data_IF_075115561021
#
_entry.id   IF_075115561021
#
_cell.length_a   1.000
_cell.length_b   1.000
_cell.length_c   1.000
_cell.angle_alpha   90.00
_cell.angle_beta   90.00
_cell.angle_gamma   90.00
#
_symmetry.space_group_name_H-M   'P 1'
#
loop_
_entity.id
_entity.type
_entity.pdbx_description
1 polymer ?
#
# COMPACT_ATOMS: atom_id res chain seq x y z
N UNK A 1 -5.18 0.25 14.23
CA UNK A 1 -4.50 1.48 13.18
C UNK A 1 -3.21 1.84 13.69
N UNK A 2 -2.15 1.99 12.66
CA UNK A 2 -0.71 1.87 12.53
C UNK A 2 -0.39 3.47 12.37
N UNK A 3 0.87 3.92 12.76
CA UNK A 3 1.84 4.73 12.47
C UNK A 3 2.10 4.59 11.35
N UNK A 4 2.16 5.07 10.09
CA UNK A 4 2.53 4.77 8.86
C UNK A 4 3.48 5.84 8.64
N UNK A 5 3.85 6.68 9.32
CA UNK A 5 4.79 7.85 8.84
C UNK A 5 4.47 8.93 7.54
N UNK A 6 3.07 9.17 7.87
CA UNK A 6 2.64 9.43 6.89
C UNK A 6 3.44 11.31 6.93
N UNK A 7 4.31 11.69 5.47
CA UNK A 7 4.95 12.96 5.10
C UNK A 7 6.13 13.09 5.29
N UNK A 8 6.63 11.36 6.40
CA UNK A 8 8.31 11.43 6.28
C UNK A 8 8.31 10.19 5.27
N UNK A 9 8.13 9.19 5.40
CA UNK A 9 7.95 8.26 4.05
C UNK A 9 7.15 8.10 3.35
N UNK A 10 7.44 7.44 2.24
CA UNK A 10 6.16 6.64 1.52
C UNK A 10 6.57 4.86 1.48
N UNK A 11 5.92 4.20 2.06
CA UNK A 11 6.05 2.54 2.03
C UNK A 11 6.97 2.82 2.68
N UNK A 12 8.35 1.68 2.46
CA UNK A 12 9.50 1.77 3.00
C UNK A 12 10.52 2.75 2.44
N UNK A 13 10.03 3.88 1.17
CA UNK A 13 10.85 4.89 0.96
C UNK A 13 11.02 6.45 1.84
N UNK A 14 12.17 6.71 2.29
CA UNK A 14 11.97 8.17 2.69
C UNK A 14 11.82 9.44 1.74
N UNK A 15 10.85 10.30 2.24
CA UNK A 15 10.05 10.83 1.17
C UNK A 15 10.79 12.51 2.04
N UNK A 16 10.75 12.76 3.03
CA UNK A 16 11.14 14.19 3.74
C UNK A 16 12.48 13.20 4.53
N UNK A 17 13.36 13.72 4.39
CA UNK A 17 14.67 13.56 5.09
C UNK A 17 15.09 14.36 6.41
N UNK A 18 14.75 15.75 6.21
CA UNK A 18 14.74 16.75 7.23
C UNK A 18 13.87 16.81 8.10
N UNK A 19 12.47 16.55 7.79
CA UNK A 19 11.75 16.13 8.64
C UNK A 19 12.26 15.63 10.11
N UNK A 20 12.29 15.73 11.37
CA UNK A 20 12.43 14.56 12.91
C UNK A 20 11.78 13.87 12.62
N UNK A 21 11.63 12.35 12.97
CA UNK A 21 11.07 11.37 13.16
C UNK A 21 10.29 11.50 14.87
N UNK A 22 8.72 11.44 14.78
CA UNK A 22 8.55 11.95 16.17
C UNK A 22 8.47 10.36 16.78
N UNK A 23 8.17 10.71 18.26
CA UNK A 23 8.82 9.69 19.19
C UNK A 23 8.29 8.10 19.11
N UNK A 24 7.16 8.61 17.89
CA UNK A 24 6.33 7.28 17.67
C UNK A 24 6.64 6.36 16.62
N UNK A 25 7.08 5.12 16.33
CA UNK A 25 7.52 4.17 15.31
C UNK A 25 6.83 4.03 14.37
N UNK A 26 7.80 4.64 13.55
CA UNK A 26 7.00 4.62 12.14
C UNK A 26 6.77 2.55 11.71
N UNK A 27 5.85 2.16 11.12
CA UNK A 27 5.35 0.78 11.10
C UNK A 27 5.99 0.79 9.85
N UNK A 28 6.32 -0.51 9.50
CA UNK A 28 6.51 -0.77 7.92
C UNK A 28 4.46 -1.34 7.19
N UNK A 29 4.93 -0.88 5.99
CA UNK A 29 3.38 -1.27 5.75
C UNK A 29 3.69 -2.57 4.61
N UNK A 30 2.28 -3.34 4.66
CA UNK A 30 2.32 -4.84 4.93
C UNK A 30 2.98 -5.76 3.37
N UNK A 31 2.44 -4.22 2.78
CA UNK A 31 2.60 -4.30 1.01
C UNK A 31 3.09 -3.04 0.77
N UNK A 32 4.25 -2.77 -0.02
CA UNK A 32 4.67 -1.79 -1.01
C UNK A 32 4.41 -1.63 -2.51
N UNK A 33 4.54 -1.28 -3.41
CA UNK A 33 4.83 -1.27 -4.38
C UNK A 33 5.89 0.10 -5.23
N UNK A 34 6.51 -0.25 -5.93
CA UNK A 34 7.29 0.80 -7.14
C UNK A 34 6.26 1.50 -7.40
N UNK A 35 6.53 2.70 -7.70
CA UNK A 35 5.56 3.91 -8.91
C UNK A 35 5.99 3.39 -10.40
N UNK A 36 7.14 2.71 -10.47
CA UNK A 36 7.13 1.65 -11.98
C UNK A 36 6.08 0.89 -11.92
N UNK A 37 5.36 0.54 -11.35
CA UNK A 37 4.67 -0.69 -11.42
C UNK A 37 3.36 -0.65 -10.94
N UNK A 38 2.77 0.65 -10.15
CA UNK A 38 1.46 0.85 -9.67
C UNK A 38 1.98 2.44 -8.79
N UNK A 39 1.00 3.67 -8.95
CA UNK A 39 0.68 4.67 -8.42
C UNK A 39 -0.27 5.50 -7.73
N UNK A 40 -0.91 4.72 -8.13
CA UNK A 40 -2.72 5.12 -8.02
C UNK A 40 -3.51 4.17 -7.47
N UNK A 41 -3.08 3.41 -6.48
CA UNK A 41 -4.37 2.25 -5.94
C UNK A 41 -5.77 2.97 -5.52
N UNK A 42 -6.64 2.64 -5.82
CA UNK A 42 -7.94 3.62 -6.44
C UNK A 42 -8.74 2.79 -5.10
N UNK A 43 -9.23 1.41 -5.26
CA UNK A 43 -9.89 0.29 -4.48
C UNK A 43 -9.69 -0.73 -4.79
N UNK A 44 -10.23 -2.00 -4.65
CA UNK A 44 -10.63 -3.22 -4.55
C UNK A 44 -11.58 -3.80 -3.79
N UNK A 45 -11.67 -5.13 -3.72
CA UNK A 45 -12.71 -6.03 -3.93
C UNK A 45 -12.46 -7.37 -2.88
N UNK A 46 -13.04 -7.61 -2.07
CA UNK A 46 -12.55 -9.52 -1.37
C UNK A 46 -12.88 -10.63 -2.76
N UNK A 47 -12.66 -11.57 -3.10
CA UNK A 47 -13.05 -12.21 -4.27
C UNK A 47 -13.58 -13.64 -3.69
N UNK A 48 -14.76 -13.72 -3.86
CA UNK A 48 -16.08 -14.60 -3.50
C UNK A 48 -16.57 -15.58 -4.96
N UNK A 49 -16.42 -15.46 -5.88
CA UNK A 49 -16.75 -16.19 -6.75
C UNK A 49 -16.22 -17.91 -7.40
N UNK A 50 -16.93 -18.10 -7.54
CA UNK A 50 -16.48 -19.52 -8.10
C UNK A 50 -15.88 -20.01 -9.55
N UNK A 51 -15.83 -18.85 -10.08
CA UNK A 51 -14.94 -19.17 -11.78
C UNK A 51 -13.71 -19.19 -11.01
N UNK A 52 -12.92 -18.46 -10.43
CA UNK A 52 -11.46 -18.74 -10.13
C UNK A 52 -10.88 -18.90 -9.02
N UNK A 53 -11.47 -20.54 -8.70
CA UNK A 53 -11.22 -20.68 -7.26
C UNK A 53 -9.60 -20.40 -6.01
N UNK A 54 -8.57 -19.95 -7.20
CA UNK A 54 -7.33 -19.46 -6.92
C UNK A 54 -7.74 -18.01 -5.88
N UNK A 55 -8.86 -17.33 -6.27
CA UNK A 55 -8.34 -15.94 -6.33
C UNK A 55 -9.19 -15.94 -4.54
N UNK A 56 -9.98 -16.85 -4.29
CA UNK A 56 -11.00 -17.18 -3.49
C UNK A 56 -10.41 -16.33 -2.10
N UNK A 57 -10.68 -15.89 -1.24
CA UNK A 57 -10.22 -15.20 0.00
C UNK A 57 -9.66 -13.85 -0.19
N UNK A 58 -9.11 -13.41 -1.26
CA UNK A 58 -7.81 -13.03 -1.78
C UNK A 58 -8.57 -11.49 -1.77
N UNK A 59 -8.02 -10.20 -1.67
CA UNK A 59 -8.21 -9.03 -1.89
C UNK A 59 -8.03 -8.39 -3.24
N UNK A 60 -8.43 -7.98 -4.33
CA UNK A 60 -8.45 -7.97 -5.56
C UNK A 60 -8.29 -6.42 -5.92
N UNK A 61 -7.18 -5.32 -5.95
CA UNK A 61 -7.05 -3.84 -5.88
C UNK A 61 -6.68 -3.74 -7.43
N UNK A 62 -6.98 -2.83 -8.10
CA UNK A 62 -6.87 -1.90 -9.42
C UNK A 62 -6.10 -0.61 -9.38
N UNK A 63 -4.88 -0.33 -9.71
CA UNK A 63 -4.32 0.96 -9.83
C UNK A 63 -5.13 1.57 -11.16
N UNK A 64 -5.36 3.05 -10.38
CA UNK A 64 -5.84 3.99 -12.14
C UNK A 64 -4.67 4.49 -12.90
N UNK A 65 -3.96 4.26 -13.14
CA UNK A 65 -2.44 4.53 -13.50
C UNK A 65 -2.47 3.26 -14.52
N UNK A 66 -2.19 2.05 -13.89
CA UNK A 66 -1.54 0.86 -14.56
C UNK A 66 -2.28 -0.64 -14.26
N UNK A 67 -3.50 -0.36 -13.84
CA UNK A 67 -4.67 -1.27 -13.95
C UNK A 67 -5.23 -1.60 -12.75
#
# INVERSE_FOLDING_TARGET
GGNYGWSIVEGRQPVNTHFERGPTPILPPTVDHPHSESASITGGEFYYGKRLPTLADQYVYGDYETG
#
